data_IF_814135156626
#
_entry.id   IF_814135156626
#
_cell.length_a   1.000
_cell.length_b   1.000
_cell.length_c   1.000
_cell.angle_alpha   90.00
_cell.angle_beta   90.00
_cell.angle_gamma   90.00
#
_symmetry.space_group_name_H-M   'P 1'
#
loop_
_entity.id
_entity.type
_entity.pdbx_description
1 polymer ?
#
# COMPACT_ATOMS: atom_id res chain seq x y z
N UNK A 1 -12.95 9.57 -16.43
CA UNK A 1 -11.87 8.80 -15.45
C UNK A 1 -12.03 7.50 -15.75
N UNK A 2 -10.82 7.18 -15.93
CA UNK A 2 -10.43 5.80 -16.66
C UNK A 2 -10.40 4.45 -15.45
N UNK A 3 -11.11 3.30 -15.52
CA UNK A 3 -10.93 3.07 -14.82
C UNK A 3 -9.36 2.03 -14.20
N UNK A 4 -9.18 1.76 -13.24
CA UNK A 4 -7.87 0.87 -13.38
C UNK A 4 -7.84 -0.48 -13.94
N UNK A 5 -6.74 -0.40 -14.87
CA UNK A 5 -6.57 -0.92 -16.09
C UNK A 5 -5.77 -2.71 -15.38
N UNK A 6 -5.96 -2.74 -14.20
CA UNK A 6 -5.50 -4.17 -13.71
C UNK A 6 -5.79 -4.01 -12.22
N UNK A 7 -5.65 -5.32 -11.22
CA UNK A 7 -5.43 -5.00 -9.58
C UNK A 7 -4.32 -3.80 -9.22
N UNK A 8 -3.86 -2.82 -10.16
CA UNK A 8 -3.17 -2.25 -10.29
C UNK A 8 -3.47 -1.14 -8.44
N UNK A 9 -2.25 -1.08 -8.22
CA UNK A 9 -2.23 0.04 -6.50
C UNK A 9 -0.84 0.74 -6.98
N UNK A 10 -0.21 0.57 -5.39
CA UNK A 10 0.90 1.44 -4.99
C UNK A 10 2.13 0.11 -4.43
N UNK A 11 2.91 -0.03 -5.29
CA UNK A 11 4.27 -0.96 -4.40
C UNK A 11 5.52 0.15 -3.61
N UNK A 12 5.80 0.00 -2.42
CA UNK A 12 6.25 0.23 -2.05
C UNK A 12 7.74 -0.43 -1.14
N UNK A 13 8.31 0.22 -0.59
CA UNK A 13 9.65 -0.58 -0.22
C UNK A 13 9.34 -0.16 1.36
N UNK A 14 9.69 -1.22 2.26
CA UNK A 14 9.87 -0.81 3.83
C UNK A 14 11.26 -1.60 4.31
N UNK A 15 10.95 -1.50 5.46
CA UNK A 15 12.27 -2.46 6.29
C UNK A 15 11.59 -2.40 7.58
N UNK A 16 11.89 -3.92 7.38
CA UNK A 16 11.45 -4.59 8.73
C UNK A 16 12.46 -5.41 9.51
N UNK A 17 12.72 -4.66 10.68
CA UNK A 17 14.16 -5.56 11.08
C UNK A 17 15.58 -5.38 10.22
N UNK A 18 15.69 -5.09 9.35
CA UNK A 18 16.73 -5.10 8.32
C UNK A 18 16.78 -5.27 7.81
N UNK A 19 15.37 -6.20 7.45
CA UNK A 19 15.12 -6.71 6.00
C UNK A 19 14.28 -5.94 4.76
N UNK A 20 14.52 -5.82 4.20
CA UNK A 20 13.82 -4.98 2.45
C UNK A 20 12.91 -6.09 2.25
N UNK A 21 11.33 -5.55 2.43
CA UNK A 21 10.19 -5.24 2.13
C UNK A 21 9.50 -4.85 1.13
N UNK A 22 8.78 -5.76 0.05
CA UNK A 22 8.43 -4.45 -0.91
C UNK A 22 6.85 -4.83 -0.75
N UNK A 23 6.26 -3.65 0.00
CA UNK A 23 4.54 -3.52 0.69
C UNK A 23 3.72 -3.33 -1.07
N UNK A 24 2.51 -4.13 -1.30
CA UNK A 24 1.65 -3.66 -2.03
C UNK A 24 0.07 -3.49 -1.70
N UNK A 25 -0.15 -1.72 -1.88
CA UNK A 25 -1.34 -1.58 -1.83
C UNK A 25 -2.65 -1.39 -2.73
N UNK A 26 -3.31 -2.30 -2.71
CA UNK A 26 -4.74 -2.60 -3.93
C UNK A 26 -4.82 -0.46 -4.66
N UNK A 27 -5.68 -0.90 -5.34
CA UNK A 27 -6.45 0.35 -5.72
C UNK A 27 -7.45 0.37 -4.45
N UNK A 28 -8.25 -0.70 -4.36
CA UNK A 28 -9.50 -1.28 -3.62
C UNK A 28 -8.94 -0.49 -2.47
N UNK A 29 -7.95 -0.91 -1.82
CA UNK A 29 -7.43 -0.16 -0.33
C UNK A 29 -7.44 1.32 -0.63
N UNK A 30 -6.57 1.48 -1.79
CA UNK A 30 -6.72 2.93 -2.12
C UNK A 30 -7.67 4.18 -2.00
N UNK A 31 -8.82 3.32 -2.82
CA UNK A 31 -9.79 4.24 -3.02
C UNK A 31 -10.82 3.72 -1.72
N UNK A 32 -10.70 3.02 -1.08
CA UNK A 32 -11.56 2.72 0.64
C UNK A 32 -11.35 3.77 1.20
N UNK A 33 -9.85 3.86 1.39
CA UNK A 33 -9.12 4.25 2.72
C UNK A 33 -9.24 5.84 2.75
N UNK A 34 -8.92 6.47 1.08
CA UNK A 34 -7.85 7.33 1.01
C UNK A 34 -9.22 7.86 -0.31
N UNK A 35 -10.04 7.80 -0.74
CA UNK A 35 -10.78 8.37 -2.15
C UNK A 35 -10.22 8.30 -3.14
N UNK A 36 -9.14 7.64 -3.08
CA UNK A 36 -8.93 7.64 -4.21
C UNK A 36 -9.03 6.92 -5.54
N UNK A 37 -10.06 7.34 -6.84
CA UNK A 37 -10.15 7.17 -8.01
C UNK A 37 -8.85 6.54 -8.73
N UNK A 38 -8.80 6.10 -9.67
CA UNK A 38 -7.30 5.65 -10.57
C UNK A 38 -6.54 7.49 -11.29
N UNK A 39 -5.72 7.48 -10.02
CA UNK A 39 -5.62 9.10 -10.49
C UNK A 39 -4.80 9.70 -11.86
N UNK A 40 -4.11 8.58 -12.16
CA UNK A 40 -3.05 9.24 -12.82
C UNK A 40 -2.03 8.55 -12.41
N UNK A 41 -0.57 9.29 -12.80
CA UNK A 41 0.40 9.06 -11.65
C UNK A 41 0.99 9.94 -10.67
N UNK A 42 0.75 10.59 -11.28
CA UNK A 42 0.87 12.52 -9.87
C UNK A 42 -0.44 12.37 -8.87
N UNK A 43 -1.42 12.39 -9.21
CA UNK A 43 -2.08 12.44 -8.21
C UNK A 43 -2.48 10.96 -6.73
N UNK A 44 -2.02 9.86 -7.26
CA UNK A 44 -1.58 8.52 -6.66
C UNK A 44 -0.41 8.79 -5.87
N UNK A 45 0.54 9.92 -6.41
CA UNK A 45 1.96 9.83 -5.55
C UNK A 45 1.65 10.54 -4.71
N UNK A 46 0.89 11.86 -4.67
CA UNK A 46 -0.10 12.55 -3.92
C UNK A 46 -0.39 12.33 -2.66
N UNK A 47 -1.69 10.92 -2.69
CA UNK A 47 -2.42 10.27 -1.76
C UNK A 47 -1.56 9.14 -0.95
N UNK A 48 -0.04 8.41 -1.90
CA UNK A 48 0.79 8.14 -1.27
C UNK A 48 1.00 8.66 -0.06
N UNK A 49 1.90 9.76 -0.64
CA UNK A 49 2.80 10.45 0.23
C UNK A 49 2.20 11.35 1.38
N UNK A 50 0.37 11.86 1.11
CA UNK A 50 -0.04 11.87 2.49
C UNK A 50 -0.44 11.14 3.37
N UNK A 51 -0.19 9.86 3.24
CA UNK A 51 -0.50 8.33 3.52
C UNK A 51 0.51 7.32 3.91
N UNK A 52 1.99 7.81 3.79
CA UNK A 52 2.76 6.78 3.73
C UNK A 52 2.77 6.01 4.82
N UNK A 53 2.99 6.85 5.85
CA UNK A 53 2.84 6.56 7.52
C UNK A 53 1.68 5.06 7.96
N UNK A 54 0.92 5.66 7.39
CA UNK A 54 0.13 4.77 7.76
C UNK A 54 0.00 3.22 7.12
N UNK A 55 0.15 3.70 5.81
CA UNK A 55 0.96 2.16 4.50
C UNK A 55 1.70 1.52 5.21
N UNK A 56 2.82 2.16 5.58
CA UNK A 56 4.20 1.42 6.19
C UNK A 56 4.12 0.85 7.38
N UNK A 57 3.29 1.64 8.47
CA UNK A 57 2.84 0.86 9.82
C UNK A 57 2.03 -0.59 10.07
N UNK A 58 1.31 -0.81 8.92
CA UNK A 58 -0.10 -1.49 8.00
C UNK A 58 0.99 -2.63 7.45
N UNK A 59 2.29 -2.49 6.55
CA UNK A 59 3.13 -3.41 6.02
C UNK A 59 3.98 -3.78 6.95
N UNK A 60 4.55 -3.06 7.82
CA UNK A 60 5.47 -4.03 9.03
C UNK A 60 4.57 -4.74 9.57
N UNK A 61 3.67 -4.24 10.22
CA UNK A 61 2.69 -4.87 10.81
C UNK A 61 2.21 -6.57 10.68
N UNK A 62 1.79 -6.73 9.56
CA UNK A 62 1.03 -7.32 8.45
C UNK A 62 2.89 -8.68 8.16
N UNK A 63 3.51 -8.33 7.81
CA UNK A 63 4.99 -8.91 8.03
C UNK A 63 5.69 -9.65 8.80
N UNK A 64 5.22 -9.00 9.70
CA UNK A 64 5.70 -9.22 11.48
C UNK A 64 4.79 -10.66 11.72
N UNK A 65 3.50 -10.32 11.31
CA UNK A 65 2.44 -11.53 11.65
C UNK A 65 2.84 -12.10 10.72
N UNK A 66 2.88 -12.59 9.47
CA UNK A 66 3.51 -13.53 8.44
C UNK A 66 4.49 -13.49 7.38
N UNK A 67 5.91 -13.42 7.94
CA UNK A 67 7.02 -13.15 7.11
C UNK A 67 6.61 -14.48 6.27
N UNK A 68 7.16 -14.17 4.78
CA UNK A 68 7.33 -14.95 3.64
C UNK A 68 9.08 -14.83 2.75
N UNK A 69 8.84 -15.56 2.45
CA UNK A 69 10.23 -15.93 1.32
C UNK A 69 11.00 -15.11 0.54
N UNK A 70 9.70 -14.28 0.03
CA UNK A 70 9.10 -13.39 -1.08
C UNK A 70 9.86 -11.89 -0.37
N UNK A 71 9.39 -11.68 0.96
CA UNK A 71 9.60 -10.72 1.58
C UNK A 71 8.48 -9.50 0.73
N UNK A 72 7.23 -10.18 0.72
CA UNK A 72 6.33 -9.17 0.10
C UNK A 72 5.35 -8.94 0.94
N UNK A 73 4.39 -8.21 0.74
CA UNK A 73 3.08 -8.45 2.01
C UNK A 73 2.24 -7.44 1.11
N UNK A 74 0.68 -7.81 1.47
CA UNK A 74 0.39 -6.62 1.29
C UNK A 74 -1.05 -6.29 2.02
N UNK A 75 -1.04 -4.60 1.83
CA UNK A 75 -1.95 -3.73 2.77
C UNK A 75 -3.55 -3.79 2.21
N UNK A 76 -4.42 -4.14 3.43
CA UNK A 76 -5.73 -4.26 2.95
C UNK A 76 -6.71 -4.09 4.41
N UNK A 77 -5.91 -3.57 5.30
CA UNK A 77 -6.41 -3.67 6.31
C UNK A 77 -6.58 -2.29 7.15
N UNK A 78 -6.18 -1.43 6.48
CA UNK A 78 -6.00 0.33 7.45
C UNK A 78 -7.17 0.24 8.10
N UNK A 79 -6.93 0.59 9.78
CA UNK A 79 -8.20 1.06 10.55
C UNK A 79 -8.53 2.26 9.74
N UNK A 80 -10.26 2.16 9.72
CA UNK A 80 -11.16 3.21 9.78
C UNK A 80 -10.82 4.00 10.58
N UNK A 81 -10.60 5.91 10.56
CA UNK A 81 -10.73 7.00 10.91
C UNK A 81 -12.24 7.39 10.96
#
# INVERSE_FOLDING_TARGET
MAPWPCDGGLCFTVYVDGVRVTAHATAATLQLHFDAPNPGDAALARAFYAHIERLQVEAVARYRLHPNAERKVHVTGLPMT
#
